data_IF_382887711265
#
_entry.id   IF_382887711265
#
_cell.length_a   1.000
_cell.length_b   1.000
_cell.length_c   1.000
_cell.angle_alpha   90.00
_cell.angle_beta   90.00
_cell.angle_gamma   90.00
#
_symmetry.space_group_name_H-M   'P 1'
#
loop_
_entity.id
_entity.type
_entity.pdbx_description
1 polymer ?
#
# COMPACT_ATOMS: atom_id res chain seq x y z
N UNK A 1 -46.37 -30.28 -23.28
CA UNK A 1 -46.59 -29.00 -24.15
C UNK A 1 -45.24 -28.67 -23.24
N UNK A 2 -44.24 -27.45 -23.78
CA UNK A 2 -42.64 -27.54 -23.17
C UNK A 2 -42.62 -26.19 -22.27
N UNK A 3 -42.05 -26.65 -21.19
CA UNK A 3 -41.86 -25.67 -20.47
C UNK A 3 -40.93 -24.10 -20.72
N UNK A 4 -41.16 -22.70 -21.09
CA UNK A 4 -40.41 -21.98 -22.05
C UNK A 4 -39.45 -21.41 -20.77
N UNK A 5 -37.91 -21.69 -21.20
CA UNK A 5 -36.83 -21.13 -20.80
C UNK A 5 -36.96 -19.61 -20.87
N UNK A 6 -37.02 -18.43 -19.90
CA UNK A 6 -37.02 -17.35 -20.05
C UNK A 6 -35.68 -16.90 -19.96
N UNK A 7 -35.35 -16.20 -21.39
CA UNK A 7 -34.01 -15.86 -21.60
C UNK A 7 -34.10 -14.09 -20.93
N UNK A 8 -32.60 -14.31 -20.64
CA UNK A 8 -32.40 -13.00 -20.36
C UNK A 8 -31.68 -12.02 -21.53
N UNK A 9 -32.31 -11.12 -21.91
CA UNK A 9 -32.03 -10.03 -22.56
C UNK A 9 -30.97 -8.70 -22.23
N UNK A 10 -29.65 -9.20 -22.99
CA UNK A 10 -28.60 -8.55 -22.81
C UNK A 10 -28.92 -7.01 -23.48
N UNK A 11 -29.09 -6.25 -22.82
CA UNK A 11 -29.49 -4.61 -23.40
C UNK A 11 -28.38 -4.21 -24.11
N UNK A 12 -28.75 -3.37 -25.36
CA UNK A 12 -27.45 -2.97 -26.27
C UNK A 12 -26.95 -1.68 -25.52
N UNK A 13 -25.93 -1.81 -25.63
CA UNK A 13 -25.17 -0.52 -25.10
C UNK A 13 -25.05 0.91 -25.68
N UNK A 14 -25.67 1.74 -25.46
CA UNK A 14 -26.10 3.11 -26.12
C UNK A 14 -24.68 3.54 -26.60
N UNK A 15 -24.72 4.17 -28.21
CA UNK A 15 -22.94 4.46 -28.89
C UNK A 15 -22.79 5.72 -28.44
N UNK A 16 -21.86 5.99 -27.94
CA UNK A 16 -20.89 7.37 -27.13
C UNK A 16 -21.37 7.82 -28.44
N UNK A 17 -21.76 9.97 -28.47
CA UNK A 17 -21.61 11.25 -29.11
C UNK A 17 -19.95 11.14 -29.20
N UNK A 18 -19.57 11.24 -30.62
CA UNK A 18 -18.24 12.12 -30.50
C UNK A 18 -18.09 13.84 -30.72
N UNK A 19 -17.23 14.12 -30.25
CA UNK A 19 -17.31 15.58 -30.41
C UNK A 19 -15.59 15.82 -30.59
N UNK A 20 -15.62 17.45 -31.20
CA UNK A 20 -13.80 18.05 -30.82
C UNK A 20 -14.52 19.61 -30.47
N UNK A 21 -12.91 19.44 -30.05
CA UNK A 21 -13.02 21.17 -29.63
C UNK A 21 -11.61 21.42 -28.93
N UNK A 22 -11.02 22.68 -29.36
CA UNK A 22 -10.05 23.12 -28.40
C UNK A 22 -10.28 23.09 -26.92
N UNK A 23 -9.13 22.68 -26.08
CA UNK A 23 -9.36 22.71 -24.54
C UNK A 23 -9.57 23.81 -23.88
N UNK A 24 -11.04 23.95 -23.79
CA UNK A 24 -11.39 25.44 -22.67
C UNK A 24 -10.56 25.23 -21.80
N UNK A 25 -9.82 24.50 -21.03
CA UNK A 25 -9.18 24.76 -20.13
C UNK A 25 -8.27 23.22 -19.65
N UNK A 26 -6.97 23.32 -19.14
CA UNK A 26 -6.26 22.55 -19.20
C UNK A 26 -6.26 21.34 -17.80
N UNK A 27 -7.99 21.17 -17.75
CA UNK A 27 -8.49 20.53 -16.46
C UNK A 27 -8.88 18.74 -16.78
N UNK A 28 -8.78 18.80 -17.99
CA UNK A 28 -9.28 17.35 -18.44
C UNK A 28 -7.71 16.47 -18.92
N UNK A 29 -7.72 15.18 -18.39
CA UNK A 29 -6.80 15.04 -18.64
C UNK A 29 -7.42 13.39 -19.82
N UNK A 30 -6.29 13.03 -21.02
CA UNK A 30 -6.33 12.15 -21.74
C UNK A 30 -6.94 10.72 -21.20
N UNK A 31 -8.45 10.03 -21.90
CA UNK A 31 -8.21 8.86 -21.31
C UNK A 31 -8.01 7.51 -21.92
N UNK A 32 -6.68 7.65 -22.61
CA UNK A 32 -5.49 6.50 -23.07
C UNK A 32 -4.39 7.04 -22.47
N UNK A 33 -3.71 8.19 -22.23
CA UNK A 33 -2.12 8.05 -21.99
C UNK A 33 -2.29 8.94 -20.66
N UNK A 34 -3.21 9.50 -20.09
CA UNK A 34 -3.49 10.19 -18.43
C UNK A 34 -2.59 11.48 -18.32
N UNK A 35 -2.33 12.10 -19.23
CA UNK A 35 -1.50 13.06 -19.49
C UNK A 35 -2.72 14.10 -19.76
N UNK A 36 -2.42 15.44 -18.90
CA UNK A 36 -3.31 16.20 -19.32
C UNK A 36 -3.04 17.07 -20.94
N UNK A 37 -4.60 17.25 -21.06
CA UNK A 37 -4.77 18.21 -22.49
C UNK A 37 -4.31 20.01 -22.44
N UNK A 38 -3.15 20.18 -22.43
CA UNK A 38 -3.42 21.62 -22.35
C UNK A 38 -4.06 22.52 -22.78
N UNK A 39 -4.58 23.90 -21.96
CA UNK A 39 -5.59 24.82 -22.58
C UNK A 39 -5.49 25.27 -23.74
N UNK A 40 -6.56 25.10 -24.67
CA UNK A 40 -5.86 25.28 -26.38
C UNK A 40 -5.69 24.20 -27.13
N UNK A 41 -5.19 23.22 -26.55
CA UNK A 41 -4.48 21.90 -27.58
C UNK A 41 -5.95 21.51 -27.58
N UNK A 42 -5.76 21.03 -29.07
CA UNK A 42 -7.29 19.86 -29.97
C UNK A 42 -6.92 18.57 -29.06
N UNK A 43 -8.54 18.35 -28.87
CA UNK A 43 -8.95 17.15 -27.84
C UNK A 43 -10.43 16.68 -28.84
N UNK A 44 -10.56 15.62 -28.78
CA UNK A 44 -11.79 14.50 -28.77
C UNK A 44 -12.69 14.08 -27.56
N UNK A 45 -13.66 14.56 -27.52
CA UNK A 45 -14.69 13.68 -26.93
C UNK A 45 -15.88 12.98 -27.18
N UNK A 46 -15.53 11.62 -26.61
CA UNK A 46 -16.76 10.63 -26.25
C UNK A 46 -17.58 11.23 -25.30
N UNK A 47 -18.86 11.12 -25.52
CA UNK A 47 -19.83 11.18 -24.44
C UNK A 47 -20.70 10.60 -24.87
N UNK A 48 -21.31 9.55 -23.49
CA UNK A 48 -21.75 8.56 -23.57
C UNK A 48 -22.92 9.30 -22.01
N UNK A 49 -24.31 8.77 -22.40
CA UNK A 49 -25.21 8.58 -21.64
C UNK A 49 -25.53 8.19 -20.31
N UNK A 50 -25.28 8.70 -19.17
CA UNK A 50 -26.06 7.38 -17.75
C UNK A 50 -26.99 7.32 -17.69
N UNK A 51 -27.44 6.04 -17.32
CA UNK A 51 -28.83 5.25 -17.32
C UNK A 51 -29.22 6.70 -15.82
N UNK A 52 -29.03 7.29 -15.09
CA UNK A 52 -29.15 8.63 -14.33
C UNK A 52 -29.40 9.47 -14.59
N UNK A 53 -29.89 10.25 -16.02
CA UNK A 53 -29.98 10.75 -16.87
C UNK A 53 -29.22 11.57 -16.94
N UNK A 54 -27.49 11.65 -16.85
CA UNK A 54 -26.47 12.63 -17.11
C UNK A 54 -25.29 12.31 -18.17
N UNK A 55 -24.81 13.29 -18.68
CA UNK A 55 -23.95 13.09 -19.97
C UNK A 55 -22.66 12.74 -18.97
N UNK A 56 -21.40 12.28 -19.83
CA UNK A 56 -20.20 11.50 -19.03
C UNK A 56 -19.42 11.69 -20.60
N UNK A 57 -18.78 12.64 -20.59
CA UNK A 57 -17.63 12.79 -21.74
C UNK A 57 -16.32 12.30 -21.20
N UNK A 58 -15.59 11.63 -21.89
CA UNK A 58 -14.43 11.06 -21.95
C UNK A 58 -13.35 11.86 -22.97
N UNK A 59 -12.63 12.44 -22.54
CA UNK A 59 -11.54 13.42 -23.30
C UNK A 59 -10.40 12.43 -23.69
N UNK A 60 -9.84 13.11 -24.93
CA UNK A 60 -8.76 12.65 -25.23
C UNK A 60 -8.04 13.55 -26.08
N UNK A 61 -6.69 13.23 -26.26
CA UNK A 61 -5.77 14.09 -27.34
C UNK A 61 -5.91 13.51 -28.73
N UNK A 62 -6.11 14.04 -29.66
CA UNK A 62 -6.14 13.27 -30.90
C UNK A 62 -5.43 12.67 -31.44
N UNK A 63 -4.36 12.68 -31.46
CA UNK A 63 -2.87 11.21 -31.76
C UNK A 63 -3.44 10.30 -30.35
N UNK A 64 -4.44 9.81 -29.28
CA UNK A 64 -4.50 9.25 -28.83
C UNK A 64 -6.56 8.97 -28.56
N UNK A 65 -6.94 9.22 -29.78
CA UNK A 65 -8.55 8.76 -29.55
C UNK A 65 -8.89 7.47 -30.53
N UNK A 66 -9.46 6.84 -29.60
CA UNK A 66 -9.70 5.44 -29.91
C UNK A 66 -10.71 5.09 -30.80
N UNK A 67 -10.65 5.38 -32.37
CA UNK A 67 -11.25 5.93 -33.15
C UNK A 67 -11.57 3.98 -33.81
N UNK A 68 -11.36 3.00 -33.38
CA UNK A 68 -11.81 1.95 -33.10
C UNK A 68 -13.11 1.19 -32.18
N UNK A 69 -13.61 1.89 -31.28
CA UNK A 69 -14.42 1.86 -30.44
C UNK A 69 -15.05 3.16 -30.45
N UNK A 70 -14.95 4.24 -31.06
CA UNK A 70 -15.54 5.51 -31.29
C UNK A 70 -15.41 5.90 -33.14
N UNK A 71 -16.07 5.54 -33.97
CA UNK A 71 -15.79 5.85 -35.29
C UNK A 71 -15.78 7.10 -35.35
N UNK A 72 -15.39 7.97 -36.16
CA UNK A 72 -15.61 9.45 -36.59
C UNK A 72 -16.28 9.20 -37.73
N UNK A 73 -17.24 8.37 -38.58
CA UNK A 73 -17.77 8.54 -40.21
C UNK A 73 -18.90 8.87 -39.99
N UNK A 74 -19.58 10.12 -40.43
CA UNK A 74 -18.64 11.01 -41.70
C UNK A 74 -18.07 12.00 -40.57
N UNK A 75 -17.07 12.33 -40.89
CA UNK A 75 -16.07 13.22 -39.92
C UNK A 75 -16.23 14.52 -39.99
N UNK A 76 -16.79 14.84 -41.32
CA UNK A 76 -17.46 16.28 -41.36
C UNK A 76 -19.00 16.55 -40.61
N UNK A 77 -19.53 15.03 -40.13
CA UNK A 77 -20.53 15.31 -39.15
C UNK A 77 -20.01 15.31 -38.25
N UNK A 78 -18.94 15.42 -37.24
CA UNK A 78 -18.29 15.11 -35.72
C UNK A 78 -18.92 16.89 -35.08
N UNK A 79 -19.21 16.69 -34.12
CA UNK A 79 -19.54 18.04 -33.43
C UNK A 79 -18.33 18.58 -33.19
N UNK A 80 -18.41 19.54 -33.42
CA UNK A 80 -17.15 21.01 -33.48
C UNK A 80 -15.97 21.29 -34.39
N UNK A 81 -16.60 19.62 -35.62
CA UNK A 81 -15.41 19.85 -36.53
C UNK A 81 -15.16 21.47 -37.39
N UNK A 82 -16.29 21.95 -37.61
CA UNK A 82 -15.98 22.93 -38.14
C UNK A 82 -15.50 24.48 -37.47
N UNK A 83 -15.49 23.99 -36.03
CA UNK A 83 -15.33 25.00 -34.97
C UNK A 83 -13.55 25.06 -35.08
N UNK A 84 -12.85 23.94 -35.93
CA UNK A 84 -11.14 23.60 -35.14
C UNK A 84 -11.07 24.47 -36.62
N UNK A 85 -9.16 24.71 -36.72
CA UNK A 85 -8.40 25.34 -37.90
C UNK A 85 -8.95 24.21 -38.87
N UNK A 86 -7.96 24.10 -40.22
CA UNK A 86 -7.94 23.60 -41.55
C UNK A 86 -7.07 22.51 -41.16
N UNK A 87 -6.30 23.32 -40.62
CA UNK A 87 -4.64 22.05 -40.02
C UNK A 87 -4.93 20.78 -39.10
N UNK A 88 -6.25 21.39 -38.19
CA UNK A 88 -6.43 20.54 -37.08
C UNK A 88 -7.45 19.67 -38.00
N UNK A 89 -8.22 20.13 -38.38
CA UNK A 89 -8.83 19.15 -39.46
C UNK A 89 -8.68 18.14 -40.80
N UNK A 90 -7.51 18.56 -41.25
CA UNK A 90 -6.30 17.44 -42.00
C UNK A 90 -5.95 15.95 -40.67
N UNK A 91 -5.46 16.69 -39.71
CA UNK A 91 -5.11 15.63 -38.83
C UNK A 91 -5.93 14.88 -38.28
N UNK A 92 -7.35 15.58 -37.95
CA UNK A 92 -8.55 14.24 -37.31
C UNK A 92 -8.80 13.39 -38.95
N UNK A 93 -8.93 14.09 -40.20
CA UNK A 93 -9.43 13.07 -41.43
C UNK A 93 -8.01 12.01 -41.47
N UNK A 94 -7.14 12.72 -41.54
CA UNK A 94 -5.55 11.35 -41.21
C UNK A 94 -6.00 9.86 -39.80
N UNK A 95 -6.80 10.68 -38.91
CA UNK A 95 -6.59 9.82 -38.06
C UNK A 95 -7.69 9.19 -38.57
N UNK A 96 -8.90 9.14 -38.61
CA UNK A 96 -9.66 8.47 -39.31
C UNK A 96 -9.45 7.75 -40.56
N UNK A 97 -8.54 8.14 -41.82
CA UNK A 97 -7.93 7.32 -42.57
C UNK A 97 -6.69 6.09 -42.46
N UNK A 98 -5.90 6.46 -41.26
CA UNK A 98 -5.41 5.19 -40.50
C UNK A 98 -6.37 4.19 -39.82
N UNK A 99 -7.01 4.40 -39.47
CA UNK A 99 -7.97 3.32 -38.81
C UNK A 99 -8.44 2.30 -39.90
N UNK A 100 -8.90 2.52 -40.93
CA UNK A 100 -9.40 2.33 -42.31
C UNK A 100 -8.70 1.47 -42.84
N UNK A 101 -7.51 1.94 -42.88
CA UNK A 101 -6.35 0.92 -43.76
C UNK A 101 -5.91 -0.60 -42.45
N UNK A 102 -6.07 -0.45 -41.25
CA UNK A 102 -6.02 -1.76 -40.63
C UNK A 102 -6.50 -2.33 -40.42
N UNK A 103 -7.91 -2.07 -41.15
CA UNK A 103 -9.16 -3.10 -41.16
C UNK A 103 -9.29 -3.74 -42.45
N UNK A 104 -8.33 -3.39 -43.35
CA UNK A 104 -8.47 -4.00 -45.09
C UNK A 104 -7.36 -5.25 -44.91
N UNK A 105 -6.03 -5.75 -44.42
CA UNK A 105 -5.32 -6.13 -44.28
C UNK A 105 -5.60 -7.31 -44.81
N UNK A 106 -4.48 -7.87 -45.47
CA UNK A 106 -5.41 -10.14 -45.91
C UNK A 106 -4.48 -10.98 -44.97
N UNK A 107 -5.36 -11.73 -44.67
CA UNK A 107 -5.19 -13.34 -43.64
C UNK A 107 -4.20 -14.31 -44.80
N UNK A 108 -3.37 -15.17 -43.98
CA UNK A 108 -2.82 -16.35 -44.44
C UNK A 108 -2.68 -16.83 -43.67
N UNK A 109 -2.76 -18.22 -43.50
CA UNK A 109 -2.43 -19.29 -42.20
C UNK A 109 -0.97 -19.96 -42.29
N UNK A 110 -0.70 -20.67 -41.40
CA UNK A 110 0.13 -21.69 -40.74
C UNK A 110 1.52 -21.52 -41.00
N UNK A 111 2.30 -21.86 -39.74
CA UNK A 111 1.63 -23.77 -39.63
C UNK A 111 2.59 -24.08 -38.00
N UNK A 112 2.07 -25.15 -37.73
CA UNK A 112 2.53 -25.35 -36.39
C UNK A 112 3.78 -25.93 -36.21
N UNK A 113 4.10 -25.97 -34.35
CA UNK A 113 5.19 -26.68 -33.89
C UNK A 113 4.50 -26.58 -32.42
N UNK A 114 4.14 -27.36 -31.93
CA UNK A 114 3.66 -28.32 -30.59
C UNK A 114 5.25 -28.51 -30.40
N UNK A 115 5.59 -27.96 -29.17
CA UNK A 115 6.63 -29.24 -28.02
C UNK A 115 5.40 -29.07 -26.57
N UNK A 116 5.49 -30.22 -25.85
CA UNK A 116 4.46 -30.87 -24.59
C UNK A 116 5.09 -31.05 -23.28
N UNK A 117 5.52 -29.64 -22.61
CA UNK A 117 5.43 -30.21 -21.48
C UNK A 117 4.38 -30.06 -20.79
N UNK A 118 4.25 -31.10 -19.83
CA UNK A 118 2.99 -31.10 -18.58
C UNK A 118 3.16 -30.98 -17.01
N UNK A 119 2.32 -31.32 -16.33
CA UNK A 119 2.46 -30.29 -14.78
C UNK A 119 2.98 -29.32 -14.49
N UNK A 120 2.27 -28.59 -13.73
CA UNK A 120 0.82 -28.63 -12.62
C UNK A 120 0.45 -27.74 -12.23
N UNK A 121 -0.97 -27.27 -11.63
CA UNK A 121 -1.56 -26.29 -11.03
C UNK A 121 -1.10 -25.82 -9.75
N UNK A 122 -0.55 -24.55 -9.70
CA UNK A 122 -1.03 -24.04 -7.98
C UNK A 122 -2.30 -23.51 -7.58
N UNK A 123 -2.26 -23.17 -6.42
CA UNK A 123 -3.39 -22.47 -6.28
C UNK A 123 -3.39 -20.87 -6.14
N UNK A 124 -5.01 -20.30 -6.24
CA UNK A 124 -5.23 -18.79 -5.82
C UNK A 124 -4.70 -17.35 -5.22
N UNK A 125 -3.97 -16.64 -5.92
CA UNK A 125 -3.69 -14.91 -5.20
C UNK A 125 -2.57 -14.36 -5.27
N UNK A 126 -2.29 -14.13 -7.05
CA UNK A 126 -1.42 -13.10 -7.48
C UNK A 126 -2.36 -12.15 -8.13
N UNK A 127 -1.57 -10.87 -7.96
CA UNK A 127 -2.03 -9.55 -8.97
C UNK A 127 -1.46 -9.13 -10.26
N UNK A 128 -1.46 -10.14 -11.22
CA UNK A 128 -0.94 -10.37 -12.69
C UNK A 128 -1.04 -8.63 -13.41
N UNK A 129 -2.04 -7.82 -13.24
CA UNK A 129 -2.63 -6.79 -13.66
C UNK A 129 -2.04 -5.89 -13.70
N UNK A 130 -0.79 -5.50 -12.97
CA UNK A 130 -0.01 -3.79 -12.63
C UNK A 130 0.94 -3.63 -13.76
N UNK A 131 1.32 -2.59 -14.53
CA UNK A 131 1.69 -1.75 -15.40
C UNK A 131 2.68 -1.13 -14.75
N UNK A 132 4.34 -1.41 -14.70
CA UNK A 132 5.00 -0.46 -13.72
C UNK A 132 5.08 1.03 -14.93
N UNK A 133 5.94 1.88 -14.36
CA UNK A 133 6.40 3.03 -15.40
C UNK A 133 7.61 3.61 -14.23
N UNK A 134 8.17 4.89 -15.00
CA UNK A 134 9.07 5.58 -14.34
C UNK A 134 9.08 6.57 -14.88
N UNK A 135 9.33 8.31 -14.56
CA UNK A 135 9.31 9.24 -15.04
C UNK A 135 9.94 10.53 -14.31
N UNK A 136 10.30 11.22 -14.19
CA UNK A 136 10.61 12.51 -13.58
C UNK A 136 8.79 12.85 -13.03
N UNK A 137 8.93 13.58 -11.70
CA UNK A 137 7.35 13.92 -11.62
C UNK A 137 7.51 15.38 -12.00
N UNK A 138 5.99 15.28 -12.93
CA UNK A 138 5.68 16.91 -14.15
C UNK A 138 5.12 17.54 -12.87
N UNK A 139 5.24 17.68 -12.00
CA UNK A 139 4.70 18.68 -10.79
C UNK A 139 4.76 17.95 -9.55
N UNK A 140 5.08 19.11 -8.41
CA UNK A 140 5.23 18.87 -7.01
C UNK A 140 3.65 18.56 -6.42
N UNK A 141 2.92 17.85 -7.14
CA UNK A 141 1.46 17.19 -6.70
C UNK A 141 1.21 16.04 -6.78
N UNK A 142 1.99 14.94 -6.78
CA UNK A 142 1.86 13.80 -6.39
C UNK A 142 2.08 13.15 -5.10
N UNK A 143 1.56 12.53 -4.37
CA UNK A 143 1.96 11.90 -3.06
C UNK A 143 2.72 10.57 -3.49
N UNK A 144 3.99 10.32 -2.43
CA UNK A 144 4.53 8.98 -2.37
C UNK A 144 3.50 7.95 -1.79
N UNK A 145 3.14 6.77 -2.25
CA UNK A 145 2.66 5.95 -2.13
C UNK A 145 3.07 4.60 -0.61
N UNK A 146 3.89 4.95 -0.46
CA UNK A 146 4.79 4.67 0.66
C UNK A 146 5.21 5.59 1.49
N UNK A 147 6.00 6.34 1.41
CA UNK A 147 6.34 7.38 2.58
C UNK A 147 4.92 8.56 2.84
N UNK A 148 4.14 8.41 1.87
CA UNK A 148 3.10 9.86 2.12
C UNK A 148 3.25 11.21 1.74
N UNK A 149 4.76 11.45 1.44
CA UNK A 149 5.41 12.60 1.28
C UNK A 149 5.12 13.25 0.23
N UNK A 150 5.10 14.20 -0.34
CA UNK A 150 4.97 15.25 -1.52
C UNK A 150 6.63 14.90 -2.73
N UNK A 151 5.81 14.32 -3.51
CA UNK A 151 7.76 13.60 -4.93
C UNK A 151 7.47 15.38 -4.89
N UNK A 152 8.88 15.74 -5.11
CA UNK A 152 9.64 17.08 -5.58
C UNK A 152 8.92 17.36 -7.03
N UNK A 153 9.00 18.25 -7.98
CA UNK A 153 9.02 18.86 -8.64
C UNK A 153 10.25 18.08 -9.72
N UNK A 154 10.41 17.53 -10.51
CA UNK A 154 11.39 16.92 -11.63
C UNK A 154 12.17 15.80 -10.81
N UNK A 155 11.69 15.14 -9.13
CA UNK A 155 12.66 14.48 -9.17
C UNK A 155 11.71 12.89 -9.52
N UNK A 156 12.80 11.68 -9.13
CA UNK A 156 12.52 10.86 -10.48
C UNK A 156 11.78 9.68 -9.32
N UNK A 157 10.49 9.34 -9.80
CA UNK A 157 9.38 8.54 -9.68
C UNK A 157 9.06 7.37 -9.94
N UNK A 158 8.19 6.20 -9.33
CA UNK A 158 7.97 4.77 -10.08
C UNK A 158 6.60 4.43 -10.08
N UNK A 159 5.98 4.59 -10.92
CA UNK A 159 4.35 4.03 -10.50
C UNK A 159 3.96 2.77 -11.16
N UNK A 160 3.22 2.12 -10.10
CA UNK A 160 2.71 1.07 -10.23
C UNK A 160 1.15 0.92 -10.44
N UNK A 161 0.79 0.96 -11.79
CA UNK A 161 -0.32 1.41 -12.46
C UNK A 161 -1.77 0.31 -12.55
N UNK A 162 -2.72 -0.30 -11.85
CA UNK A 162 -3.46 -1.11 -11.61
C UNK A 162 -4.38 -0.75 -12.67
N UNK A 163 -5.05 -2.28 -13.32
CA UNK A 163 -6.19 -2.08 -14.28
C UNK A 163 -7.53 -1.90 -13.48
N UNK A 164 -8.58 -1.04 -13.22
CA UNK A 164 -9.68 -1.42 -12.79
C UNK A 164 -10.69 -2.48 -13.03
N UNK A 165 -11.47 -3.78 -13.70
CA UNK A 165 -12.44 -4.40 -14.41
C UNK A 165 -13.32 -3.54 -15.17
N UNK A 166 -13.71 -2.12 -14.50
CA UNK A 166 -14.39 -1.00 -15.06
C UNK A 166 -13.91 -0.10 -16.10
N UNK A 167 -12.43 -0.48 -16.37
CA UNK A 167 -11.80 0.08 -17.38
C UNK A 167 -11.28 1.86 -16.78
N UNK A 168 -10.93 1.71 -15.46
CA UNK A 168 -9.61 2.57 -15.03
C UNK A 168 -8.58 2.42 -14.93
N UNK A 169 -7.58 3.15 -15.15
CA UNK A 169 -6.60 2.95 -14.74
C UNK A 169 -5.78 3.64 -13.56
N UNK A 170 -4.90 2.93 -12.18
CA UNK A 170 -4.76 3.92 -11.15
C UNK A 170 -3.66 3.81 -11.06
N UNK A 171 -2.73 4.55 -11.47
CA UNK A 171 -1.22 5.00 -10.94
C UNK A 171 -0.97 5.31 -9.19
N UNK A 172 -0.42 4.16 -8.71
CA UNK A 172 -0.04 4.53 -7.51
C UNK A 172 1.55 4.85 -7.63
N UNK A 173 1.69 6.34 -7.06
CA UNK A 173 3.30 6.45 -7.52
C UNK A 173 4.13 6.49 -6.00
N UNK A 174 5.56 6.17 -6.15
CA UNK A 174 6.39 6.36 -5.21
C UNK A 174 7.52 7.24 -5.36
N UNK A 175 8.16 7.46 -4.02
CA UNK A 175 9.79 7.82 -4.62
C UNK A 175 10.31 6.49 -4.91
N UNK A 176 11.45 6.10 -5.88
CA UNK A 176 12.36 5.36 -5.99
C UNK A 176 12.80 3.99 -5.13
N UNK A 177 13.15 5.00 -3.94
CA UNK A 177 13.11 3.62 -2.14
C UNK A 177 12.06 3.80 -1.66
N UNK A 178 10.82 3.92 -2.05
CA UNK A 178 9.95 4.20 -1.84
C UNK A 178 8.65 2.86 -2.51
N UNK A 179 8.98 2.27 -3.67
CA UNK A 179 8.33 1.23 -4.47
C UNK A 179 8.71 0.09 -3.64
N UNK A 180 7.45 -0.71 -3.56
CA UNK A 180 7.28 -2.13 -2.86
C UNK A 180 7.98 -3.00 -4.27
N UNK A 181 9.20 -2.94 -4.36
CA UNK A 181 9.51 -3.63 -5.81
C UNK A 181 8.99 -5.60 -5.65
N UNK A 182 9.26 -6.05 -4.32
CA UNK A 182 8.39 -7.52 -3.67
C UNK A 182 6.80 -7.42 -4.39
N UNK A 183 6.21 -6.74 -4.02
CA UNK A 183 4.96 -6.64 -4.58
C UNK A 183 4.33 -6.57 -6.16
N UNK A 184 5.49 -6.51 -6.68
CA UNK A 184 5.09 -5.98 -8.21
C UNK A 184 6.35 -6.59 -8.89
N UNK A 185 6.64 -8.25 -8.86
CA UNK A 185 7.77 -8.65 -8.87
C UNK A 185 8.07 -9.07 -10.85
N UNK A 186 7.07 -8.33 -11.59
CA UNK A 186 7.83 -7.58 -12.82
C UNK A 186 8.28 -6.63 -13.16
N UNK A 187 9.45 -6.45 -12.11
CA UNK A 187 10.60 -5.43 -12.43
C UNK A 187 11.58 -5.94 -12.86
N UNK A 188 11.82 -6.01 -14.31
CA UNK A 188 13.02 -4.93 -14.62
C UNK A 188 12.84 -3.66 -15.67
N UNK A 189 14.20 -3.40 -14.74
CA UNK A 189 14.54 -2.02 -15.86
C UNK A 189 14.11 -1.80 -17.05
N UNK A 190 14.50 -2.59 -17.81
CA UNK A 190 14.43 -2.80 -19.24
C UNK A 190 12.81 -2.68 -19.81
N UNK A 191 12.14 -3.58 -18.59
CA UNK A 191 10.85 -3.39 -19.25
C UNK A 191 10.11 -2.36 -19.02
N UNK A 192 10.07 -0.93 -17.99
CA UNK A 192 9.99 0.36 -17.14
C UNK A 192 8.85 0.83 -18.38
N UNK A 193 7.84 1.20 -18.29
CA UNK A 193 7.25 2.40 -19.42
C UNK A 193 8.09 3.56 -18.98
N UNK A 194 9.21 4.38 -20.13
CA UNK A 194 8.92 5.77 -19.86
C UNK A 194 10.83 5.33 -19.07
N UNK A 195 11.12 4.42 -19.52
CA UNK A 195 13.18 4.56 -19.24
C UNK A 195 13.34 5.12 -20.54
N UNK A 196 13.65 4.95 -21.68
CA UNK A 196 14.39 5.91 -22.59
C UNK A 196 14.07 7.31 -22.56
N UNK A 197 13.15 7.96 -21.62
CA UNK A 197 13.29 9.29 -21.40
C UNK A 197 14.04 9.70 -19.58
N UNK A 198 14.68 8.68 -19.89
CA UNK A 198 15.27 8.94 -18.49
C UNK A 198 16.73 9.37 -18.59
N UNK A 199 17.48 10.16 -17.92
CA UNK A 199 19.24 10.47 -18.04
C UNK A 199 19.81 9.12 -17.67
N UNK A 200 21.56 9.06 -18.79
CA UNK A 200 21.80 7.60 -18.43
C UNK A 200 22.41 7.74 -17.16
N UNK A 201 22.70 8.83 -15.78
CA UNK A 201 23.03 8.97 -14.64
C UNK A 201 22.34 8.45 -13.68
N UNK A 202 20.52 8.69 -14.22
CA UNK A 202 19.39 8.31 -13.08
C UNK A 202 19.12 6.46 -13.58
N UNK A 203 19.79 6.16 -15.05
CA UNK A 203 19.43 4.93 -15.67
C UNK A 203 20.27 3.80 -14.70
N UNK A 204 21.46 4.11 -14.57
CA UNK A 204 22.45 3.94 -13.75
C UNK A 204 21.77 3.24 -12.08
N UNK A 205 21.34 4.20 -11.61
CA UNK A 205 20.85 3.99 -10.24
C UNK A 205 19.55 3.14 -10.16
N UNK A 206 18.81 3.05 -11.27
CA UNK A 206 17.34 2.40 -11.42
C UNK A 206 18.10 0.89 -11.57
N UNK A 207 19.42 0.42 -12.11
CA UNK A 207 19.94 -0.68 -12.52
C UNK A 207 20.73 -1.12 -11.07
N UNK A 208 21.02 -0.49 -10.07
CA UNK A 208 21.74 -0.49 -9.11
C UNK A 208 20.58 -1.24 -8.22
N UNK A 209 19.43 -0.07 -8.12
CA UNK A 209 18.20 -0.73 -7.28
C UNK A 209 17.91 -1.96 -7.62
N UNK A 210 17.39 -2.61 -8.95
CA UNK A 210 17.65 -3.36 -9.45
C UNK A 210 18.19 -4.61 -9.11
N UNK A 211 19.65 -4.65 -8.58
CA UNK A 211 20.74 -5.36 -8.51
C UNK A 211 21.03 -5.27 -7.19
N UNK A 212 19.79 -4.53 -6.43
CA UNK A 212 20.59 -4.59 -4.86
C UNK A 212 19.30 -5.66 -4.38
N UNK A 213 18.02 -5.68 -5.18
CA UNK A 213 17.07 -6.45 -4.73
C UNK A 213 17.08 -8.21 -5.68
N UNK A 214 17.71 -8.39 -6.94
CA UNK A 214 17.46 -9.38 -7.64
C UNK A 214 18.94 -10.31 -6.80
N UNK A 215 20.11 -10.03 -5.32
CA UNK A 215 20.72 -10.60 -4.93
C UNK A 215 19.99 -11.30 -3.77
N UNK A 216 18.99 -10.78 -3.15
CA UNK A 216 18.15 -12.24 -1.93
C UNK A 216 17.69 -12.81 -2.57
N UNK A 217 17.24 -13.26 -3.54
CA UNK A 217 16.31 -13.77 -4.23
C UNK A 217 17.67 -15.03 -4.70
N UNK A 218 18.48 -15.00 -4.89
CA UNK A 218 19.22 -16.05 -5.15
C UNK A 218 20.89 -16.64 -4.76
N UNK A 219 20.75 -17.25 -3.59
CA UNK A 219 22.09 -18.23 -2.89
C UNK A 219 21.81 -19.45 -2.36
N UNK A 220 21.58 -20.15 -2.79
CA UNK A 220 21.89 -21.72 -2.44
C UNK A 220 23.62 -22.15 -2.52
N UNK A 221 23.94 -21.99 -1.16
CA UNK A 221 25.50 -22.99 -1.21
C UNK A 221 26.84 -22.91 -0.26
N UNK A 222 27.28 -23.38 0.22
CA UNK A 222 28.27 -23.91 1.11
C UNK A 222 29.45 -22.74 1.14
N UNK A 223 30.01 -22.44 2.61
CA UNK A 223 30.97 -23.10 3.10
C UNK A 223 32.36 -22.36 2.97
N UNK A 224 32.60 -21.42 3.93
CA UNK A 224 33.68 -21.71 5.01
C UNK A 224 34.36 -20.25 5.43
N UNK A 225 34.61 -20.20 6.81
CA UNK A 225 35.84 -19.52 7.23
C UNK A 225 36.90 -20.20 7.81
N UNK A 226 38.11 -19.69 7.95
CA UNK A 226 38.50 -18.74 9.25
C UNK A 226 40.07 -17.79 9.72
N UNK A 227 39.41 -17.22 10.41
CA UNK A 227 40.56 -16.71 11.56
C UNK A 227 41.85 -16.32 11.21
N UNK A 228 41.61 -14.56 12.04
CA UNK A 228 42.88 -14.42 12.92
C UNK A 228 43.90 -13.65 12.84
N UNK A 229 43.87 -12.03 13.45
CA UNK A 229 44.78 -11.30 14.26
C UNK A 229 46.36 -10.94 13.10
N UNK A 230 47.19 -10.14 13.58
CA UNK A 230 47.14 -9.24 14.64
C UNK A 230 48.23 -8.05 14.60
N UNK A 231 48.07 -6.49 14.81
CA UNK A 231 48.88 -5.25 15.10
C UNK A 231 49.63 -5.38 14.30
N UNK A 232 49.81 -3.42 13.05
CA UNK A 232 50.18 -2.34 14.13
C UNK A 232 51.93 -1.68 13.95
N UNK A 233 52.40 -1.08 13.27
CA UNK A 233 51.55 0.57 14.47
C UNK A 233 52.58 1.71 13.45
N UNK A 234 52.14 2.54 13.36
CA UNK A 234 52.81 4.17 12.68
C UNK A 234 53.22 4.64 11.33
N UNK A 235 52.85 5.73 10.64
CA UNK A 235 52.53 7.27 11.15
C UNK A 235 52.15 8.08 9.72
N UNK A 236 51.09 8.90 10.17
CA UNK A 236 51.64 10.58 9.78
C UNK A 236 51.73 10.83 8.18
N UNK A 237 51.29 11.17 7.02
CA UNK A 237 49.82 11.71 7.12
C UNK A 237 50.80 12.25 5.24
N UNK A 238 48.86 12.65 4.38
CA UNK A 238 48.26 13.30 5.02
C UNK A 238 47.01 13.36 3.30
N UNK A 239 45.48 13.09 3.27
CA UNK A 239 44.88 14.18 2.63
C UNK A 239 43.81 13.18 1.88
N UNK A 240 42.87 13.67 1.90
CA UNK A 240 41.92 13.05 0.62
C UNK A 240 41.52 11.52 0.67
N UNK A 241 40.42 11.08 1.82
CA UNK A 241 39.96 9.62 1.10
C UNK A 241 38.50 9.30 1.99
N UNK A 242 37.12 9.67 1.49
CA UNK A 242 35.74 9.78 1.39
C UNK A 242 35.72 9.14 3.40
N UNK A 243 35.14 9.88 4.12
CA UNK A 243 34.05 9.32 5.33
C UNK A 243 32.74 8.96 4.55
N UNK A 244 32.61 7.66 5.75
CA UNK A 244 31.23 7.29 5.33
C UNK A 244 29.77 7.73 5.96
N UNK A 245 28.85 7.71 5.03
CA UNK A 245 27.20 7.24 5.86
C UNK A 245 26.53 7.81 4.41
N UNK A 246 25.29 7.07 4.74
CA UNK A 246 24.54 6.27 5.82
C UNK A 246 24.54 4.95 5.59
N UNK A 247 24.99 4.48 6.35
CA UNK A 247 25.33 2.52 6.40
C UNK A 247 24.77 1.70 7.56
N UNK A 248 23.25 1.15 7.42
CA UNK A 248 22.56 0.58 8.22
C UNK A 248 21.75 1.62 9.31
N UNK A 249 20.57 1.50 9.51
CA UNK A 249 19.89 2.30 10.15
C UNK A 249 20.13 1.79 11.66
N UNK A 250 21.20 2.38 12.11
CA UNK A 250 21.73 2.91 13.62
C UNK A 250 20.71 3.67 13.67
N UNK A 251 19.86 3.62 14.86
CA UNK A 251 18.76 4.35 15.37
C UNK A 251 19.67 5.74 16.36
N UNK A 252 19.50 6.69 15.19
CA UNK A 252 19.94 8.21 15.67
C UNK A 252 19.56 8.60 17.09
N UNK A 253 20.33 9.36 18.05
CA UNK A 253 19.96 9.25 19.19
C UNK A 253 19.28 10.49 19.23
N UNK A 254 18.11 10.57 18.88
CA UNK A 254 17.30 12.58 18.71
C UNK A 254 17.25 12.96 17.20
N UNK A 255 15.93 12.32 17.01
CA UNK A 255 15.20 13.45 16.59
C UNK A 255 14.18 13.17 17.53
N UNK A 256 13.97 14.76 18.66
CA UNK A 256 13.29 14.69 19.58
C UNK A 256 11.62 15.40 19.11
N UNK A 257 11.15 14.82 18.17
CA UNK A 257 9.95 14.77 17.33
C UNK A 257 8.69 13.94 17.77
N UNK A 258 8.32 13.53 18.75
CA UNK A 258 6.89 13.41 19.44
C UNK A 258 6.06 14.28 18.97
N UNK A 259 5.07 14.31 18.49
CA UNK A 259 3.83 15.17 17.92
C UNK A 259 3.92 16.07 19.55
N UNK A 260 3.92 17.46 19.43
CA UNK A 260 4.29 18.39 19.94
C UNK A 260 4.64 18.78 21.57
N UNK A 261 3.68 17.79 21.96
CA UNK A 261 3.33 18.46 23.50
C UNK A 261 3.28 17.14 24.25
N UNK A 262 3.93 15.76 24.00
CA UNK A 262 4.18 14.93 25.25
C UNK A 262 5.32 14.91 25.20
N UNK A 263 6.00 14.37 26.27
CA UNK A 263 6.91 13.46 26.46
C UNK A 263 7.09 12.08 26.74
N UNK A 264 7.91 10.91 26.62
CA UNK A 264 7.41 9.53 26.57
C UNK A 264 8.58 8.96 27.51
N UNK A 265 8.35 7.78 28.27
CA UNK A 265 9.64 7.14 28.93
C UNK A 265 10.85 6.73 27.79
N UNK A 266 11.71 6.18 28.05
CA UNK A 266 12.94 6.04 27.53
C UNK A 266 12.84 4.58 26.34
N UNK A 267 12.17 3.45 26.53
CA UNK A 267 11.75 2.72 25.98
C UNK A 267 10.69 2.75 25.04
N UNK A 268 9.59 3.84 25.26
CA UNK A 268 8.77 3.78 24.41
C UNK A 268 9.49 5.31 23.32
N UNK A 269 8.68 4.84 21.98
CA UNK A 269 9.26 5.49 20.59
C UNK A 269 7.81 6.02 20.18
N UNK A 270 7.60 7.39 19.88
CA UNK A 270 6.84 7.60 18.51
C UNK A 270 7.13 7.35 17.12
N UNK A 271 6.25 7.49 16.32
CA UNK A 271 7.14 7.36 14.73
C UNK A 271 5.41 7.81 14.18
N UNK A 272 5.40 8.58 13.23
CA UNK A 272 3.99 9.61 12.63
C UNK A 272 2.71 9.48 14.00
N UNK A 273 2.35 8.22 13.30
CA UNK A 273 0.50 8.42 14.59
C UNK A 273 0.85 6.83 15.18
N UNK A 274 2.00 6.07 15.24
CA UNK A 274 1.94 5.25 15.90
C UNK A 274 2.87 5.56 17.32
N UNK A 275 2.64 5.09 18.18
CA UNK A 275 3.47 4.97 19.75
C UNK A 275 3.90 3.54 19.89
N UNK A 276 5.40 3.04 20.13
CA UNK A 276 5.29 1.45 20.56
C UNK A 276 6.54 1.50 21.14
N UNK A 277 6.89 0.28 21.97
CA UNK A 277 7.78 -0.07 22.70
C UNK A 277 8.88 -1.16 22.23
N UNK A 278 10.08 -0.06 22.11
CA UNK A 278 11.45 -0.44 21.33
C UNK A 278 12.00 -1.65 21.96
N UNK A 279 12.00 -1.97 23.42
CA UNK A 279 12.72 -2.56 23.42
C UNK A 279 12.35 -3.79 24.23
N UNK A 280 12.44 -4.87 22.72
CA UNK A 280 12.27 -6.49 23.05
C UNK A 280 12.70 -7.29 24.12
N UNK A 281 12.90 -6.93 25.08
CA UNK A 281 13.58 -7.59 26.14
C UNK A 281 13.36 -9.30 26.24
N UNK A 282 14.13 -10.10 25.39
CA UNK A 282 14.40 -11.09 25.12
C UNK A 282 12.38 -11.64 25.16
N UNK A 283 12.15 -10.52 23.69
CA UNK A 283 10.69 -11.47 23.26
C UNK A 283 11.45 -11.94 21.67
N UNK A 284 11.27 -12.92 21.44
CA UNK A 284 12.08 -13.57 20.72
C UNK A 284 11.02 -13.75 19.06
N UNK A 285 12.08 -13.20 17.74
CA UNK A 285 11.15 -13.26 16.72
C UNK A 285 10.63 -14.44 16.12
N UNK A 286 9.50 -14.66 15.54
CA UNK A 286 8.82 -16.10 15.28
C UNK A 286 7.74 -15.91 13.95
N UNK A 287 7.69 -16.94 13.48
CA UNK A 287 6.76 -17.33 12.63
C UNK A 287 5.53 -17.85 13.26
N UNK A 288 4.99 -17.81 14.62
CA UNK A 288 3.61 -17.95 15.10
C UNK A 288 3.53 -16.38 15.74
N UNK A 289 1.84 -15.94 15.26
CA UNK A 289 1.95 -14.83 15.90
C UNK A 289 0.89 -14.58 16.74
N UNK A 290 0.68 -14.36 17.86
CA UNK A 290 -0.28 -14.13 19.03
C UNK A 290 -0.41 -12.83 19.26
N UNK A 291 -0.99 -12.28 18.41
CA UNK A 291 -1.92 -10.79 19.05
C UNK A 291 -2.98 -10.19 19.16
N UNK A 292 -3.32 -9.84 20.27
CA UNK A 292 -4.26 -9.17 21.03
C UNK A 292 -4.68 -7.46 20.76
N UNK A 293 -5.70 -7.13 21.17
CA UNK A 293 -6.07 -5.70 21.77
C UNK A 293 -6.19 -5.66 23.27
N UNK A 294 -5.96 -4.42 23.50
CA UNK A 294 -5.55 -4.13 25.11
C UNK A 294 -6.71 -3.62 26.29
N UNK A 295 -7.95 -2.77 25.26
CA UNK A 295 -8.61 -2.00 26.46
C UNK A 295 -10.03 -2.64 26.06
N UNK A 296 -10.52 -3.95 26.66
CA UNK A 296 -11.66 -4.62 26.74
C UNK A 296 -10.76 -6.39 26.28
N UNK A 297 -10.07 -6.34 25.60
CA UNK A 297 -9.64 -7.53 25.62
C UNK A 297 -8.21 -8.12 26.61
N UNK A 298 -7.59 -7.73 26.82
CA UNK A 298 -6.66 -8.06 28.16
C UNK A 298 -6.71 -7.21 28.95
N UNK A 299 -7.22 -5.93 29.08
CA UNK A 299 -7.38 -5.51 30.66
C UNK A 299 -8.95 -4.37 30.63
N UNK A 300 -9.43 -4.47 31.46
CA UNK A 300 -10.46 -3.94 31.84
C UNK A 300 -10.70 -2.68 32.28
N UNK A 301 -11.02 -1.48 31.57
CA UNK A 301 -10.78 -0.18 31.88
C UNK A 301 -12.06 0.86 31.53
N UNK A 302 -11.90 1.62 31.62
CA UNK A 302 -13.05 2.55 31.66
C UNK A 302 -12.16 4.16 31.06
N UNK A 303 -13.28 4.58 29.88
CA UNK A 303 -12.84 5.59 29.06
C UNK A 303 -13.48 6.95 29.80
N UNK A 304 -14.05 6.64 30.83
CA UNK A 304 -14.46 7.95 32.20
C UNK A 304 -13.11 7.93 33.27
N UNK A 305 -12.80 6.77 33.44
CA UNK A 305 -11.46 7.26 34.78
C UNK A 305 -10.12 6.88 34.03
N UNK A 306 -9.07 7.83 34.38
CA UNK A 306 -7.51 8.02 33.83
C UNK A 306 -6.86 7.67 34.71
N UNK A 307 -5.85 7.07 34.32
CA UNK A 307 -4.68 7.15 35.07
C UNK A 307 -4.01 5.69 34.97
N UNK A 308 -2.58 5.54 35.09
CA UNK A 308 -1.87 4.15 34.93
C UNK A 308 -2.21 2.90 35.77
N UNK A 309 -3.05 3.27 37.33
CA UNK A 309 -3.25 2.41 37.64
C UNK A 309 -5.10 1.87 37.83
N UNK A 310 -5.89 2.29 36.89
CA UNK A 310 -6.57 2.28 36.43
C UNK A 310 -7.08 1.47 35.71
N UNK A 311 -7.02 0.10 35.48
CA UNK A 311 -7.10 -1.25 34.99
C UNK A 311 -7.22 -2.01 36.52
N UNK A 312 -7.93 -3.82 35.46
CA UNK A 312 -7.53 -4.93 35.96
C UNK A 312 -7.32 -5.89 35.08
N UNK A 313 -7.21 -6.97 35.13
CA UNK A 313 -7.18 -8.21 34.06
C UNK A 313 -8.70 -8.18 33.75
N UNK A 314 -8.98 -8.47 32.65
CA UNK A 314 -10.24 -8.79 31.74
C UNK A 314 -11.09 -9.94 32.58
N UNK A 315 -9.34 -10.83 32.14
CA UNK A 315 -9.63 -12.70 32.96
C UNK A 315 -8.73 -12.61 34.13
N UNK A 316 -8.95 -13.58 34.72
CA UNK A 316 -7.62 -13.56 35.37
C UNK A 316 -6.81 -14.66 34.92
N UNK A 317 -7.44 -15.68 33.75
CA UNK A 317 -6.60 -17.06 33.19
C UNK A 317 -5.25 -16.19 32.36
N UNK A 318 -5.61 -14.51 31.76
CA UNK A 318 -5.30 -14.18 30.42
C UNK A 318 -3.42 -14.28 30.94
N UNK A 319 -3.13 -14.44 32.08
CA UNK A 319 -1.56 -14.20 32.29
C UNK A 319 -0.76 -15.58 32.06
N UNK A 320 -1.21 -16.67 32.74
CA UNK A 320 -1.05 -18.10 32.39
C UNK A 320 -0.99 -18.58 30.56
N UNK A 321 -2.45 -18.01 29.46
CA UNK A 321 -2.82 -18.45 28.62
C UNK A 321 -1.61 -17.57 27.72
N UNK A 322 -1.30 -16.24 28.27
CA UNK A 322 -0.35 -15.95 27.24
C UNK A 322 1.29 -16.61 27.69
N UNK A 323 1.30 -17.13 29.09
CA UNK A 323 2.90 -17.84 29.43
C UNK A 323 2.77 -19.16 28.34
N UNK A 324 1.41 -19.66 28.38
CA UNK A 324 1.52 -20.87 27.28
C UNK A 324 2.23 -20.76 25.99
N UNK A 325 1.41 -19.67 25.73
CA UNK A 325 1.49 -19.01 23.81
C UNK A 325 3.12 -18.79 24.07
N UNK A 326 3.73 -18.14 24.72
CA UNK A 326 5.08 -17.41 24.39
C UNK A 326 5.91 -18.87 24.80
N UNK A 327 5.40 -20.12 25.75
CA UNK A 327 6.54 -21.24 25.75
C UNK A 327 6.34 -22.33 24.53
N UNK A 328 5.07 -21.93 23.92
CA UNK A 328 5.08 -22.59 23.03
C UNK A 328 5.47 -22.32 21.55
N UNK A 329 6.14 -20.77 21.61
CA UNK A 329 6.89 -20.04 20.89
C UNK A 329 6.35 -19.08 19.82
N UNK A 330 4.99 -18.59 20.49
CA UNK A 330 4.61 -17.71 19.63
C UNK A 330 5.36 -16.15 19.99
N UNK A 331 5.38 -15.02 19.26
CA UNK A 331 5.57 -13.62 19.62
C UNK A 331 4.39 -13.37 19.93
N UNK A 332 4.28 -12.83 21.20
CA UNK A 332 3.37 -11.65 21.44
C UNK A 332 3.11 -10.72 21.38
N UNK A 333 2.12 -10.02 20.50
CA UNK A 333 1.96 -8.83 20.21
C UNK A 333 0.73 -7.69 20.88
N UNK A 334 0.93 -6.96 20.92
CA UNK A 334 -0.46 -5.83 21.25
C UNK A 334 -0.65 -4.86 19.95
N UNK A 335 -2.41 -4.77 19.72
CA UNK A 335 -2.02 -3.62 18.84
C UNK A 335 -3.56 -2.93 19.51
N UNK A 336 -3.66 -1.53 19.99
CA UNK A 336 -4.62 -0.60 20.75
C UNK A 336 -4.61 0.77 19.88
N UNK A 337 -5.96 1.12 19.92
CA UNK A 337 -6.62 2.27 19.52
C UNK A 337 -6.69 3.56 20.13
N UNK A 338 -5.57 4.23 20.59
CA UNK A 338 -5.76 5.56 21.21
C UNK A 338 -6.59 6.76 20.93
N UNK A 339 -7.20 6.33 21.26
CA UNK A 339 -8.29 7.38 20.44
C UNK A 339 -8.54 8.81 22.04
N UNK A 340 -8.05 8.91 23.02
CA UNK A 340 -7.99 9.52 23.81
C UNK A 340 -6.40 10.50 23.91
N UNK A 341 -5.63 9.83 23.12
CA UNK A 341 -4.17 10.77 23.31
C UNK A 341 -4.58 11.92 22.04
N UNK A 342 -5.01 11.78 21.04
CA UNK A 342 -5.27 12.92 20.13
C UNK A 342 -6.31 13.34 20.63
N UNK A 343 -7.59 12.78 21.11
CA UNK A 343 -8.70 13.42 21.70
C UNK A 343 -8.45 15.17 22.92
N UNK A 344 -7.50 14.58 23.58
CA UNK A 344 -7.19 15.31 24.92
C UNK A 344 -5.84 15.99 24.50
N UNK A 345 -6.12 17.14 23.87
CA UNK A 345 -4.97 18.10 23.30
C UNK A 345 -4.42 18.84 24.48
N UNK A 346 -4.88 19.59 25.22
CA UNK A 346 -4.57 20.30 26.56
C UNK A 346 -4.43 19.11 27.69
N UNK A 347 -4.66 17.81 27.59
CA UNK A 347 -3.95 16.60 28.95
C UNK A 347 -3.45 15.92 28.28
N UNK A 348 -2.67 16.08 26.92
CA UNK A 348 -2.00 14.99 25.87
C UNK A 348 -0.93 13.53 26.71
N UNK A 349 -0.35 14.47 27.58
CA UNK A 349 0.64 13.76 28.99
C UNK A 349 -0.04 13.17 29.42
N UNK A 350 -0.97 13.12 30.04
CA UNK A 350 -2.05 12.53 31.02
C UNK A 350 -3.01 11.71 30.48
N UNK A 351 -3.02 11.40 29.06
CA UNK A 351 -3.53 10.61 28.56
C UNK A 351 -2.48 9.21 27.79
N UNK A 352 -1.72 9.69 27.64
CA UNK A 352 -0.37 9.01 26.83
C UNK A 352 0.39 8.59 28.91
N UNK A 353 0.59 9.00 29.89
CA UNK A 353 0.99 8.27 30.99
C UNK A 353 0.03 7.59 31.13
N UNK A 354 -1.39 7.71 31.09
CA UNK A 354 -2.30 6.60 31.84
C UNK A 354 -2.38 5.60 30.83
N UNK A 355 -2.13 6.02 29.35
CA UNK A 355 -1.77 4.29 28.68
C UNK A 355 -0.68 3.36 28.78
N UNK A 356 0.45 4.30 29.03
CA UNK A 356 1.67 3.85 28.96
C UNK A 356 2.06 2.98 30.21
N UNK A 357 1.56 3.64 30.97
CA UNK A 357 1.49 3.12 33.09
C UNK A 357 0.57 1.83 33.18
N UNK A 358 -0.67 2.05 32.23
CA UNK A 358 -0.97 0.63 32.06
C UNK A 358 -0.29 -0.61 31.28
N UNK A 359 -0.07 -0.18 30.05
CA UNK A 359 0.91 -1.13 29.41
C UNK A 359 2.28 -1.65 30.07
N UNK A 360 2.75 -0.88 30.36
CA UNK A 360 4.04 -1.26 30.94
C UNK A 360 4.31 -2.36 32.75
N UNK A 361 2.52 -1.99 33.51
CA UNK A 361 2.73 -2.49 34.06
C UNK A 361 2.07 -4.04 34.16
N UNK A 362 1.50 -4.02 32.70
CA UNK A 362 1.19 -5.40 31.94
C UNK A 362 2.16 -6.15 31.62
N UNK A 363 3.26 -5.07 30.82
CA UNK A 363 4.36 -6.18 30.63
C UNK A 363 5.24 -6.79 31.98
N UNK A 364 4.99 -6.37 32.72
CA UNK A 364 5.52 -6.79 33.92
C UNK A 364 4.99 -8.45 34.41
N UNK A 365 4.44 -8.37 33.81
CA UNK A 365 3.79 -9.86 33.84
C UNK A 365 3.81 -10.64 32.57
N UNK A 366 3.79 -9.80 30.97
CA UNK A 366 4.53 -10.65 30.05
C UNK A 366 4.83 -10.00 29.23
N UNK A 367 5.73 -10.76 28.63
CA UNK A 367 6.52 -9.95 27.08
C UNK A 367 6.09 -9.90 26.04
N UNK A 368 5.42 -8.52 25.76
CA UNK A 368 4.90 -8.23 24.23
C UNK A 368 5.60 -7.21 23.88
N UNK A 369 5.26 -6.82 22.57
CA UNK A 369 5.52 -5.93 21.51
C UNK A 369 4.13 -5.50 21.56
N UNK A 370 4.32 -4.26 21.37
CA UNK A 370 2.99 -2.84 21.44
C UNK A 370 3.11 -1.77 20.88
N UNK A 371 2.18 -1.76 19.91
CA UNK A 371 1.95 -0.56 19.39
C UNK A 371 0.49 0.25 19.66
N UNK A 372 0.34 1.57 19.55
CA UNK A 372 -0.90 2.19 20.02
C UNK A 372 -0.95 3.49 18.81
N UNK A 373 -1.95 3.19 18.18
CA UNK A 373 -2.83 3.22 16.90
C UNK A 373 -3.35 5.03 17.44
N UNK A 374 -2.96 6.22 17.02
CA UNK A 374 -3.49 7.46 17.61
C UNK A 374 -4.41 7.58 16.33
N UNK A 375 -5.90 8.08 16.85
CA UNK A 375 -6.36 8.24 15.94
C UNK A 375 -6.97 9.92 15.21
N UNK A 376 -6.94 10.08 14.47
CA UNK A 376 -7.29 11.41 13.53
C UNK A 376 -8.30 11.91 13.51
N UNK A 377 -9.14 13.07 13.68
CA UNK A 377 -10.14 13.59 14.12
C UNK A 377 -11.14 13.46 12.54
N UNK A 378 -12.39 13.46 13.34
CA UNK A 378 -13.60 13.05 11.86
C UNK A 378 -13.35 13.37 10.19
N UNK A 379 -12.55 14.54 10.11
CA UNK A 379 -12.09 15.27 9.20
C UNK A 379 -11.05 14.76 8.23
N UNK A 380 -9.86 14.01 7.94
CA UNK A 380 -8.82 13.50 8.12
C UNK A 380 -8.93 12.39 7.91
N UNK A 381 -8.23 11.89 6.21
CA UNK A 381 -7.74 10.42 5.49
C UNK A 381 -7.55 9.51 6.72
N UNK A 382 -8.05 8.21 6.77
CA UNK A 382 -7.41 7.26 7.33
C UNK A 382 -6.37 6.72 7.83
N UNK A 383 -6.15 6.55 8.93
CA UNK A 383 -4.60 6.57 9.65
C UNK A 383 -4.39 5.43 9.54
N UNK A 384 -2.93 5.03 8.90
CA UNK A 384 -2.44 3.56 8.43
C UNK A 384 -2.55 2.74 9.97
N UNK A 385 -2.28 3.21 11.14
CA UNK A 385 -1.78 2.79 12.02
C UNK A 385 -3.01 2.85 13.00
N UNK A 386 -3.91 2.73 12.40
CA UNK A 386 -5.21 2.74 13.47
C UNK A 386 -6.22 1.23 12.67
N UNK A 387 -6.24 0.49 13.64
CA UNK A 387 -7.59 -0.50 13.02
C UNK A 387 -8.76 0.09 13.04
N UNK A 388 -9.52 -0.45 11.84
CA UNK A 388 -8.96 -1.37 10.94
C UNK A 388 -7.74 -1.56 9.93
N UNK A 389 -7.09 -0.39 10.02
CA UNK A 389 -5.99 -0.23 9.25
C UNK A 389 -4.98 -1.05 9.38
N UNK A 390 -3.60 -1.62 8.50
CA UNK A 390 -3.03 -2.80 9.04
C UNK A 390 -1.64 -1.97 9.56
N UNK A 391 -1.33 -1.50 9.20
CA UNK A 391 0.07 -0.40 9.32
C UNK A 391 1.00 -0.57 10.48
N UNK A 392 0.17 -0.69 11.69
CA UNK A 392 0.94 -2.07 13.01
C UNK A 392 1.37 -2.87 13.08
N UNK A 393 0.45 -3.58 11.87
CA UNK A 393 0.96 -4.95 11.75
C UNK A 393 2.32 -5.45 10.65
N UNK A 394 2.43 -4.25 9.67
CA UNK A 394 3.51 -3.85 9.10
C UNK A 394 4.96 -3.72 9.64
N UNK A 395 4.86 -2.71 10.50
CA UNK A 395 5.78 -1.95 11.30
C UNK A 395 6.46 -3.16 12.37
N UNK A 396 5.51 -4.07 12.82
CA UNK A 396 5.70 -5.58 13.32
C UNK A 396 6.56 -6.57 12.85
N UNK A 397 5.86 -6.58 11.49
CA UNK A 397 6.45 -7.40 10.61
C UNK A 397 7.57 -7.48 10.16
N UNK A 398 8.26 -6.15 9.49
CA UNK A 398 9.29 -5.34 8.86
C UNK A 398 10.07 -5.22 9.89
N UNK A 399 9.78 -4.60 11.22
CA UNK A 399 11.05 -4.00 11.56
C UNK A 399 11.37 -4.89 13.24
N UNK A 400 10.29 -5.83 13.87
CA UNK A 400 10.44 -6.58 14.79
C UNK A 400 10.67 -7.61 14.92
N UNK A 401 10.33 -8.07 14.05
CA UNK A 401 10.43 -10.00 13.36
C UNK A 401 11.42 -10.62 12.69
N UNK A 402 12.36 -9.83 12.61
CA UNK A 402 13.41 -10.04 12.03
C UNK A 402 13.79 -10.71 10.34
N UNK A 403 12.59 -10.24 9.59
CA UNK A 403 12.44 -10.86 8.75
C UNK A 403 11.79 -12.41 8.08
N UNK A 404 11.18 -12.61 9.50
CA UNK A 404 10.92 -14.29 9.67
C UNK A 404 9.23 -13.97 8.87
N UNK A 405 9.07 -14.59 7.96
CA UNK A 405 7.95 -15.20 7.68
C UNK A 405 6.84 -15.67 8.39
N UNK A 406 5.60 -15.07 8.45
CA UNK A 406 4.57 -14.97 9.68
C UNK A 406 3.75 -16.85 8.77
N UNK A 407 3.72 -17.49 9.57
CA UNK A 407 2.65 -18.35 9.64
C UNK A 407 1.10 -18.01 10.14
N UNK A 408 0.53 -17.93 8.62
CA UNK A 408 -0.69 -16.97 8.62
C UNK A 408 -1.65 -18.26 9.04
N UNK A 409 -1.76 -19.51 9.16
CA UNK A 409 -2.80 -20.91 9.61
C UNK A 409 -2.59 -20.83 10.66
N UNK A 410 -1.23 -20.11 11.42
CA UNK A 410 -0.58 -20.68 13.23
C UNK A 410 -1.61 -19.72 13.79
N UNK A 411 -1.55 -18.37 13.07
CA UNK A 411 -1.51 -16.95 13.33
C UNK A 411 -2.62 -16.45 13.61
N UNK A 412 -3.16 -15.75 14.86
CA UNK A 412 -4.20 -15.26 15.01
C UNK A 412 -4.47 -13.97 16.00
N UNK A 413 -5.63 -13.13 15.93
CA UNK A 413 -5.87 -11.80 16.45
C UNK A 413 -6.83 -12.08 17.51
N UNK A 414 -6.99 -11.77 19.01
CA UNK A 414 -8.15 -11.47 19.83
C UNK A 414 -8.02 -9.96 20.01
N UNK A 415 -9.71 -9.92 19.83
CA UNK A 415 -10.32 -8.40 20.64
C UNK A 415 -11.52 -8.62 20.39
N UNK A 416 -11.96 -7.14 21.47
CA UNK A 416 -13.19 -7.25 22.01
C UNK A 416 -14.29 -6.46 20.47
N UNK A 417 -13.75 -5.55 19.81
CA UNK A 417 -14.20 -4.78 18.62
C UNK A 417 -14.67 -6.13 17.50
N UNK A 418 -15.53 -6.94 18.17
CA UNK A 418 -16.28 -7.95 16.91
C UNK A 418 -17.46 -7.98 15.60
N UNK A 419 -18.08 -6.46 16.27
CA UNK A 419 -18.96 -5.76 15.66
C UNK A 419 -20.70 -6.56 15.87
N UNK A 420 -20.41 -6.73 17.28
CA UNK A 420 -22.09 -7.77 17.88
C UNK A 420 -22.89 -6.38 18.27
N UNK A 421 -23.85 -6.30 18.79
CA UNK A 421 -25.08 -5.14 19.18
C UNK A 421 -24.26 -4.41 20.10
N UNK A 422 -23.59 -4.80 20.82
CA UNK A 422 -23.07 -4.55 22.00
C UNK A 422 -21.89 -4.00 22.34
N UNK A 423 -21.21 -4.08 20.80
CA UNK A 423 -19.67 -4.19 20.18
C UNK A 423 -19.25 -1.96 20.24
N UNK A 424 -18.59 -1.57 20.28
CA UNK A 424 -18.15 -0.50 20.47
C UNK A 424 -17.62 -0.26 18.87
N UNK A 425 -17.31 -1.12 18.52
CA UNK A 425 -16.89 -1.15 16.82
C UNK A 425 -16.51 -2.54 16.44
N UNK A 426 -16.21 -2.38 15.24
CA UNK A 426 -16.00 -3.78 14.37
C UNK A 426 -14.70 -3.74 14.12
N UNK A 427 -13.75 -3.09 15.02
CA UNK A 427 -12.38 -2.59 14.39
C UNK A 427 -11.26 -3.57 14.55
N UNK A 428 -11.70 -4.44 15.65
CA UNK A 428 -10.53 -5.86 15.85
C UNK A 428 -11.02 -6.55 14.92
N UNK A 429 -11.87 -7.26 14.17
CA UNK A 429 -12.34 -8.22 13.35
C UNK A 429 -11.92 -8.15 11.98
N UNK A 430 -12.15 -6.27 11.85
CA UNK A 430 -11.86 -6.29 10.36
C UNK A 430 -10.33 -5.93 9.93
N UNK A 431 -9.28 -6.00 11.12
CA UNK A 431 -8.27 -5.49 11.20
C UNK A 431 -8.07 -6.66 10.77
N UNK A 432 -8.12 -8.08 11.94
CA UNK A 432 -7.89 -9.30 11.67
C UNK A 432 -7.44 -9.86 10.07
N UNK A 433 -9.24 -9.66 9.83
CA UNK A 433 -9.50 -9.93 8.33
C UNK A 433 -8.75 -9.22 7.32
N UNK A 434 -8.85 -8.34 7.82
CA UNK A 434 -7.33 -7.66 5.99
C UNK A 434 -6.11 -7.57 6.50
N UNK A 435 -5.48 -8.40 7.50
CA UNK A 435 -3.89 -8.99 7.26
C UNK A 435 -4.70 -10.64 7.05
N UNK A 436 -5.88 -11.47 7.44
CA UNK A 436 -5.88 -12.49 6.72
C UNK A 436 -5.60 -13.60 8.16
N UNK A 437 -5.59 -12.71 9.42
CA UNK A 437 -5.26 -14.07 10.96
C UNK A 437 -6.99 -14.62 10.83
N UNK A 438 -6.79 -15.53 11.82
CA UNK A 438 -8.13 -16.46 12.46
C UNK A 438 -8.56 -15.07 13.63
N UNK A 439 -9.59 -14.55 13.60
CA UNK A 439 -10.41 -13.97 14.59
C UNK A 439 -11.39 -14.81 15.81
N UNK A 440 -10.51 -14.47 17.63
CA UNK A 440 -11.45 -14.58 18.30
C UNK A 440 -11.62 -13.56 19.24
N UNK A 441 -12.83 -13.53 20.02
CA UNK A 441 -13.22 -12.73 20.95
C UNK A 441 -13.21 -13.16 22.25
N UNK A 442 -12.29 -12.36 23.57
CA UNK A 442 -11.84 -12.25 24.41
C UNK A 442 -12.44 -13.02 25.13
N UNK A 443 -14.17 -13.39 25.19
CA UNK A 443 -15.05 -14.38 26.06
C UNK A 443 -14.66 -15.81 25.59
N UNK A 444 -14.61 -16.04 24.52
CA UNK A 444 -14.40 -17.64 23.91
C UNK A 444 -13.18 -17.90 24.40
N UNK A 445 -12.15 -16.61 23.99
CA UNK A 445 -10.62 -17.27 24.17
C UNK A 445 -10.33 -17.65 25.85
N UNK A 446 -10.44 -16.60 26.57
CA UNK A 446 -9.99 -16.73 28.04
C UNK A 446 -10.69 -16.72 29.07
N UNK A 447 -12.46 -17.15 29.19
CA UNK A 447 -13.22 -17.45 30.22
C UNK A 447 -13.18 -18.91 30.08
N UNK A 448 -12.25 -20.13 29.36
CA UNK A 448 -12.23 -21.40 29.63
C UNK A 448 -11.02 -21.62 30.54
N UNK A 449 -10.91 -21.49 31.49
CA UNK A 449 -10.02 -21.78 32.27
C UNK A 449 -10.38 -21.60 33.72
N UNK A 450 -11.90 -22.47 34.17
CA UNK A 450 -12.00 -22.92 35.24
C UNK A 450 -12.88 -24.22 35.40
N UNK A 451 -11.41 -25.36 35.11
CA UNK A 451 -12.03 -27.11 34.95
C UNK A 451 -10.79 -27.59 34.62
N UNK A 452 -9.27 -27.73 35.47
CA UNK A 452 -8.34 -28.15 35.69
C UNK A 452 -7.86 -28.30 37.19
#
# INVERSE_FOLDING_TARGET
MSTALAASSAAAAAKATVSIEYAKSGRSACKVCSVSIAKGALRLGATARDPRGYDSTKWYHAACFPTSSHPLDPVEEVKGFDSIKEEDREEVRALNKKHKRDQTGPTEESSTKKVKATLSSPAAGVAENASISVEYAKSGRSTCKGCSEIIASGALRLGATIRDPRGFDSTKWYHMTCFPASTYPAFTVENLMGFDSIKNQDCDKLREFEESHNRDGNVTGQLNEPSLKKEAVHSMEDSNGVENNLEGVKMLAGDKRAGPDATLPAHWKAFNTVIFREQDDGLQPSTKIAAFDFDGCLAKTSVRIVGADKWSLQYESIPEKLQILYNDGYKLVIFTNESNIERWKNKRQQAVDSKIGRLDKFIDRVKVFIACGLGKGKNIPDDPFRKPNTGMWWLMTEHFNSGLAVDMDKSFYVGDAAGRETDHSDADKEFAKAIGLKFHVPEDYFAEAANI
#
